data_IF_958591354642
#
_entry.id   IF_958591354642
#
_cell.length_a   1.000
_cell.length_b   1.000
_cell.length_c   1.000
_cell.angle_alpha   90.00
_cell.angle_beta   90.00
_cell.angle_gamma   90.00
#
_symmetry.space_group_name_H-M   'P 1'
#
loop_
_entity.id
_entity.type
_entity.pdbx_description
1 polymer ?
#
# COMPACT_ATOMS: atom_id res chain seq x y z
N UNK A 1 1.29 -12.38 9.58
CA UNK A 1 1.42 -11.11 9.01
C UNK A 1 0.05 -10.54 8.66
N UNK A 2 0.34 -9.00 8.68
CA UNK A 2 -0.89 -8.64 8.57
C UNK A 2 -0.32 -6.73 8.41
N UNK A 3 -1.43 -5.65 8.83
CA UNK A 3 -1.16 -4.34 8.37
C UNK A 3 0.24 -3.95 8.36
N UNK A 4 1.22 -4.42 9.65
CA UNK A 4 2.77 -3.82 9.81
C UNK A 4 3.28 -4.36 8.29
N UNK A 5 3.12 -5.93 8.03
CA UNK A 5 3.92 -6.40 6.87
C UNK A 5 3.28 -5.79 5.34
N UNK A 6 2.40 -5.24 5.45
CA UNK A 6 1.88 -4.63 4.50
C UNK A 6 2.40 -3.38 3.95
N UNK A 7 2.56 -2.71 5.37
CA UNK A 7 3.90 -1.21 5.59
C UNK A 7 4.84 -1.32 5.27
N UNK A 8 5.63 -2.22 5.89
CA UNK A 8 6.99 -3.13 5.52
C UNK A 8 7.22 -3.30 4.18
N UNK A 9 6.33 -3.56 3.40
CA UNK A 9 6.36 -4.23 1.94
C UNK A 9 6.09 -3.13 1.11
N UNK A 10 5.25 -2.07 1.18
CA UNK A 10 4.81 -1.31 0.81
C UNK A 10 6.14 0.44 0.31
N UNK A 11 6.93 0.01 2.13
CA UNK A 11 8.33 0.60 1.93
C UNK A 11 9.50 0.12 1.30
N UNK A 12 9.34 -1.00 1.16
CA UNK A 12 10.07 -1.59 0.81
C UNK A 12 10.36 -1.49 -1.17
N UNK A 13 9.21 -1.23 -1.58
CA UNK A 13 9.46 -0.75 -3.28
C UNK A 13 8.74 0.57 -3.61
N UNK A 14 9.41 1.36 -2.62
CA UNK A 14 9.62 2.65 -2.55
C UNK A 14 8.06 3.57 -2.93
N UNK A 15 6.73 2.92 -2.41
CA UNK A 15 6.00 3.30 -2.21
C UNK A 15 5.27 4.11 -0.75
N UNK A 16 4.15 3.67 -0.20
CA UNK A 16 3.33 4.16 0.50
C UNK A 16 2.51 3.47 1.57
N UNK A 17 1.97 3.37 2.67
CA UNK A 17 1.18 2.84 3.19
C UNK A 17 0.42 3.84 4.34
N UNK A 18 -0.79 3.67 4.13
CA UNK A 18 -1.90 4.31 5.25
C UNK A 18 -3.15 3.03 5.99
N UNK A 19 -3.21 3.02 7.24
CA UNK A 19 -4.44 1.64 7.75
C UNK A 19 -4.74 2.81 8.78
N UNK A 20 -5.92 3.05 8.77
CA UNK A 20 -7.03 3.83 10.48
C UNK A 20 -8.18 3.90 9.95
N UNK A 21 -9.31 4.37 11.01
CA UNK A 21 -10.79 4.45 10.40
C UNK A 21 -10.84 5.72 9.72
N UNK A 22 -12.05 5.90 8.66
CA UNK A 22 -12.37 6.74 8.07
C UNK A 22 -13.03 7.40 8.89
N UNK A 23 -13.53 8.82 8.52
CA UNK A 23 -14.58 9.78 8.69
C UNK A 23 -16.07 9.07 8.54
N UNK A 24 -16.83 9.20 9.01
CA UNK A 24 -17.91 8.47 8.86
C UNK A 24 -18.11 7.09 8.79
N UNK A 25 -17.32 6.67 9.23
CA UNK A 25 -16.92 5.28 9.45
C UNK A 25 -16.53 4.12 8.81
N UNK A 26 -15.89 2.76 9.29
CA UNK A 26 -15.06 1.85 8.50
C UNK A 26 -14.17 2.09 9.02
N UNK A 27 -12.92 1.17 8.41
CA UNK A 27 -11.15 1.31 8.33
C UNK A 27 -11.01 1.32 7.12
N UNK A 28 -10.16 2.67 6.58
CA UNK A 28 -9.05 2.37 5.27
C UNK A 28 -7.91 1.77 5.62
N UNK A 29 -7.75 0.82 4.26
CA UNK A 29 -6.36 0.50 4.00
C UNK A 29 -6.18 0.87 2.50
N UNK A 30 -4.79 1.45 2.40
CA UNK A 30 -4.29 2.60 1.43
C UNK A 30 -2.83 2.09 1.22
N UNK A 31 -2.47 1.40 -0.18
CA UNK A 31 -1.12 1.70 -0.14
C UNK A 31 -0.89 1.99 -1.71
N UNK A 32 -0.10 2.91 -1.75
CA UNK A 32 0.63 3.52 -3.27
C UNK A 32 1.75 3.01 -3.27
N UNK A 33 1.85 2.49 -4.67
CA UNK A 33 3.00 2.00 -5.54
C UNK A 33 3.72 2.65 -6.70
N UNK A 34 4.40 2.89 -7.00
CA UNK A 34 5.00 3.44 -7.84
C UNK A 34 4.56 2.33 -9.15
N UNK A 35 4.54 3.09 -10.53
CA UNK A 35 4.31 1.68 -11.54
C UNK A 35 5.32 2.16 -12.35
N UNK A 36 6.33 1.67 -12.52
CA UNK A 36 7.37 2.07 -13.57
C UNK A 36 6.78 1.32 -14.75
N UNK A 37 7.07 1.90 -15.75
CA UNK A 37 6.16 2.06 -17.00
C UNK A 37 6.06 0.69 -17.84
N UNK A 38 6.94 -0.33 -17.48
CA UNK A 38 7.28 -1.67 -18.48
C UNK A 38 8.03 -2.54 -17.41
N UNK A 39 6.79 -3.52 -16.89
CA UNK A 39 7.16 -4.84 -16.91
C UNK A 39 5.93 -5.74 -16.74
N UNK A 40 5.43 -5.88 -17.28
CA UNK A 40 4.64 -7.98 -17.58
C UNK A 40 3.39 -7.79 -18.70
N UNK A 41 4.22 -7.33 -20.00
CA UNK A 41 3.64 -8.07 -21.46
C UNK A 41 4.98 -8.09 -22.02
N UNK A 42 5.82 -9.37 -21.39
CA UNK A 42 6.32 -10.13 -22.23
C UNK A 42 5.54 -11.15 -22.32
#
# INVERSE_FOLDING_TARGET
AGLRGMRERAAALGGSFRAGPRPGGGFRVEAVLPIDGEEERA
#
